data_IF_326857603147
#
_entry.id   IF_326857603147
#
_cell.length_a   1.000
_cell.length_b   1.000
_cell.length_c   1.000
_cell.angle_alpha   90.00
_cell.angle_beta   90.00
_cell.angle_gamma   90.00
#
_symmetry.space_group_name_H-M   'P 1'
#
loop_
_entity.id
_entity.type
_entity.pdbx_description
1 polymer ?
#
# COMPACT_ATOMS: atom_id res chain seq x y z
N UNK A 1 34.97 -36.87 17.98
CA UNK A 1 34.23 -35.58 18.24
C UNK A 1 33.95 -35.24 16.72
N UNK A 2 32.50 -35.32 16.66
CA UNK A 2 31.49 -34.72 15.20
C UNK A 2 31.35 -33.10 15.58
N UNK A 3 31.99 -32.62 14.45
CA UNK A 3 30.78 -31.04 14.67
C UNK A 3 29.59 -31.40 14.17
N UNK A 4 28.66 -30.56 14.49
CA UNK A 4 27.75 -30.23 13.95
C UNK A 4 27.25 -29.39 13.69
N UNK A 5 27.27 -28.94 12.11
CA UNK A 5 27.58 -28.09 11.35
C UNK A 5 26.02 -27.61 11.63
N UNK A 6 25.57 -26.69 12.71
CA UNK A 6 24.27 -25.64 12.24
C UNK A 6 24.35 -25.00 11.42
N UNK A 7 23.48 -25.39 10.47
CA UNK A 7 23.36 -24.12 9.04
C UNK A 7 22.36 -23.43 9.56
N UNK A 8 22.29 -22.37 10.21
CA UNK A 8 20.86 -20.92 10.69
C UNK A 8 20.44 -20.78 9.36
N UNK A 9 19.73 -21.46 9.05
CA UNK A 9 19.14 -20.99 7.51
C UNK A 9 18.43 -19.64 7.93
N UNK A 10 18.73 -18.55 8.31
CA UNK A 10 17.63 -17.37 8.50
C UNK A 10 17.43 -16.93 7.07
N UNK A 11 16.23 -17.48 6.39
CA UNK A 11 15.79 -17.21 5.34
C UNK A 11 15.09 -15.70 5.40
N UNK A 12 15.96 -14.77 4.93
CA UNK A 12 15.16 -13.20 5.13
C UNK A 12 14.69 -13.50 3.92
N UNK A 13 12.84 -13.62 3.91
CA UNK A 13 12.15 -13.69 3.11
C UNK A 13 12.31 -11.94 2.70
N UNK A 14 13.34 -11.37 1.64
CA UNK A 14 12.94 -9.94 1.09
C UNK A 14 11.16 -10.14 0.84
N UNK A 15 10.26 -9.86 1.19
CA UNK A 15 9.02 -9.32 1.28
C UNK A 15 9.41 -8.67 -0.32
N UNK A 16 8.81 -8.77 -1.67
CA UNK A 16 8.76 -7.97 -2.24
C UNK A 16 8.43 -6.43 -1.76
N UNK A 17 9.51 -5.67 -1.75
CA UNK A 17 9.32 -4.13 -1.00
C UNK A 17 8.07 -3.91 -1.12
N UNK A 18 6.97 -3.73 -0.55
CA UNK A 18 6.02 -2.72 -0.95
C UNK A 18 6.69 -1.58 -0.57
N UNK A 19 7.49 -0.92 -1.40
CA UNK A 19 7.82 0.33 -1.64
C UNK A 19 7.00 1.08 -2.21
N UNK A 20 5.82 1.42 -1.67
CA UNK A 20 4.74 2.18 -1.72
C UNK A 20 5.77 3.62 -2.02
N UNK A 21 5.93 4.50 -2.84
CA UNK A 21 6.41 5.93 -2.89
C UNK A 21 5.68 6.74 -2.35
N UNK A 22 6.60 7.89 -1.74
CA UNK A 22 5.50 8.92 -0.91
C UNK A 22 4.24 9.54 -2.13
N UNK A 23 3.45 10.38 -1.59
CA UNK A 23 2.45 10.83 -2.58
C UNK A 23 2.36 12.50 -2.37
N UNK A 24 2.44 13.22 -2.75
CA UNK A 24 2.34 14.69 -2.72
C UNK A 24 0.66 14.79 -3.33
N UNK A 25 0.09 15.60 -2.52
CA UNK A 25 -1.46 15.69 -2.85
C UNK A 25 -1.52 17.58 -2.70
N UNK A 26 -0.15 18.04 -2.94
CA UNK A 26 -0.32 19.68 -2.83
C UNK A 26 -0.12 19.99 -1.34
N UNK A 27 -1.22 19.65 -0.62
CA UNK A 27 -1.16 20.44 0.51
C UNK A 27 -0.60 19.67 1.30
N UNK A 28 -0.70 18.04 1.16
CA UNK A 28 -0.23 16.91 2.34
C UNK A 28 0.44 16.09 1.47
N UNK A 29 1.05 15.29 2.28
CA UNK A 29 2.32 14.28 1.65
C UNK A 29 1.61 12.96 2.34
N UNK A 30 1.25 12.06 1.60
CA UNK A 30 1.16 10.54 2.14
C UNK A 30 2.42 9.88 2.32
N UNK A 31 2.74 9.17 3.06
CA UNK A 31 3.97 8.69 3.01
C UNK A 31 3.76 7.51 2.75
N UNK A 32 4.68 6.74 2.15
CA UNK A 32 4.69 5.30 1.91
C UNK A 32 4.27 4.35 2.86
N UNK A 33 4.61 4.13 4.15
CA UNK A 33 4.13 3.49 5.36
C UNK A 33 2.89 3.22 5.63
N UNK A 34 2.36 4.50 5.78
CA UNK A 34 0.78 4.36 5.81
C UNK A 34 -0.04 3.57 4.57
N UNK A 35 0.49 3.64 3.48
CA UNK A 35 -0.09 3.14 2.09
C UNK A 35 0.38 1.67 1.97
N UNK A 36 1.64 1.05 2.83
CA UNK A 36 1.88 -0.23 3.00
C UNK A 36 1.48 -0.99 3.60
N UNK A 37 0.73 -0.47 5.06
CA UNK A 37 -0.28 -0.70 5.67
C UNK A 37 -1.68 -0.87 5.33
N UNK A 38 -2.21 0.16 4.65
CA UNK A 38 -3.19 -0.33 4.31
C UNK A 38 -3.79 -1.24 3.07
N UNK A 39 -2.85 -1.24 2.07
CA UNK A 39 -2.70 -2.24 1.39
C UNK A 39 -2.64 -3.82 1.82
N UNK A 40 -1.79 -4.06 2.90
CA UNK A 40 -1.80 -5.24 3.49
C UNK A 40 -2.95 -5.15 4.20
N UNK A 41 -3.48 -4.14 4.74
CA UNK A 41 -4.76 -4.72 6.02
C UNK A 41 -5.77 -4.65 5.28
N UNK A 42 -5.98 -4.21 3.51
CA UNK A 42 -6.97 -4.71 2.64
C UNK A 42 -6.69 -5.83 1.85
N UNK A 43 -5.62 -6.39 1.74
CA UNK A 43 -5.23 -7.91 1.21
C UNK A 43 -5.84 -8.99 1.98
N UNK A 44 -5.20 -8.66 3.95
CA UNK A 44 -5.44 -9.59 4.46
C UNK A 44 -7.17 -9.80 5.06
N UNK A 45 -7.82 -8.75 4.68
CA UNK A 45 -9.51 -8.43 4.85
C UNK A 45 -10.14 -9.30 3.60
N UNK A 46 -9.66 -8.92 2.40
CA UNK A 46 -10.36 -10.15 1.43
C UNK A 46 -9.93 -11.81 1.37
N UNK A 47 -9.03 -11.68 1.69
CA UNK A 47 -8.67 -13.04 1.74
C UNK A 47 -9.29 -13.87 3.35
N UNK A 48 -9.29 -13.05 4.72
CA UNK A 48 -10.13 -13.55 5.45
C UNK A 48 -11.70 -13.79 4.86
N UNK A 49 -11.82 -12.79 4.03
CA UNK A 49 -13.01 -13.02 3.78
C UNK A 49 -13.60 -13.75 2.68
N UNK A 50 -12.91 -14.01 1.51
CA UNK A 50 -13.14 -15.15 0.56
C UNK A 50 -11.83 -15.20 0.26
N UNK A 51 -11.56 -16.40 0.29
CA UNK A 51 -10.20 -16.89 -0.28
C UNK A 51 -9.54 -16.78 -1.80
N UNK A 52 -8.21 -16.40 -2.13
CA UNK A 52 -8.18 -15.94 -3.72
C UNK A 52 -9.02 -14.33 -3.75
N UNK A 53 -9.76 -13.45 -3.28
CA UNK A 53 -10.54 -12.50 -3.50
C UNK A 53 -8.87 -11.58 -3.73
N UNK A 54 -7.45 -11.82 -3.20
CA UNK A 54 -7.03 -10.65 -3.34
C UNK A 54 -5.61 -11.38 -4.22
N UNK A 55 -5.36 -12.68 -4.49
CA UNK A 55 -4.66 -13.38 -4.69
C UNK A 55 -4.34 -13.66 -5.99
N UNK A 56 -5.67 -14.46 -6.24
CA UNK A 56 -6.11 -15.14 -7.84
C UNK A 56 -6.90 -13.83 -9.00
N UNK A 57 -6.44 -12.83 -8.42
CA UNK A 57 -6.71 -11.75 -9.86
C UNK A 57 -5.22 -11.27 -10.38
N UNK A 58 -5.68 -11.29 -11.89
CA UNK A 58 -4.29 -10.94 -12.44
C UNK A 58 -3.78 -9.35 -12.45
N UNK A 59 -2.44 -9.59 -12.39
CA UNK A 59 -1.82 -8.35 -12.14
C UNK A 59 -2.15 -7.05 -12.52
N UNK A 60 -3.60 -6.87 -13.96
CA UNK A 60 -3.67 -5.64 -14.60
C UNK A 60 -5.09 -5.49 -13.74
N UNK A 61 -5.60 -6.16 -12.84
CA UNK A 61 -6.80 -5.62 -12.10
C UNK A 61 -6.17 -4.63 -10.99
N UNK A 62 -6.72 -3.41 -10.47
CA UNK A 62 -6.77 -2.92 -9.86
C UNK A 62 -7.93 -3.51 -8.80
N UNK A 63 -7.63 -2.80 -7.33
CA UNK A 63 -8.66 -2.49 -6.32
C UNK A 63 -8.78 -1.07 -5.94
N UNK A 64 -10.20 -0.77 -5.71
CA UNK A 64 -9.80 0.83 -5.42
C UNK A 64 -10.47 0.54 -3.71
N UNK A 65 -9.88 1.64 -3.25
CA UNK A 65 -10.06 1.63 -1.66
C UNK A 65 -10.73 3.59 -1.37
N UNK A 66 -11.73 3.44 -0.54
CA UNK A 66 -11.95 4.81 -0.36
C UNK A 66 -11.23 5.25 1.34
N UNK A 67 -10.63 5.80 1.96
CA UNK A 67 -10.73 6.34 3.14
C UNK A 67 -10.51 7.48 3.45
N UNK A 68 -10.98 7.85 5.05
CA UNK A 68 -10.81 9.31 5.70
C UNK A 68 -9.60 9.75 6.04
N UNK A 69 -8.80 10.56 5.98
CA UNK A 69 -8.02 11.02 6.26
C UNK A 69 -7.64 11.49 7.91
N UNK A 70 -8.50 10.68 8.63
CA UNK A 70 -8.46 11.09 9.95
C UNK A 70 -7.10 10.82 10.52
N UNK A 71 -6.76 9.77 9.68
CA UNK A 71 -4.87 9.44 10.41
C UNK A 71 -4.05 9.81 10.18
N UNK A 72 -4.20 11.01 9.02
CA UNK A 72 -3.12 11.52 8.19
C UNK A 72 -2.93 13.18 8.65
N UNK A 73 -3.89 13.66 9.65
CA UNK A 73 -4.71 14.57 10.50
C UNK A 73 -5.38 15.78 9.56
N UNK A 74 -6.14 15.22 8.93
CA UNK A 74 -7.12 15.64 7.56
C UNK A 74 -8.34 14.74 7.62
N UNK A 75 -8.94 15.09 8.78
CA UNK A 75 -10.51 14.83 8.75
C UNK A 75 -11.37 14.81 8.02
N UNK A 76 -11.27 16.07 7.61
CA UNK A 76 -12.09 16.64 6.14
C UNK A 76 -11.77 16.46 4.72
N UNK A 77 -10.59 15.35 4.71
CA UNK A 77 -10.08 14.53 3.33
C UNK A 77 -10.76 13.23 3.62
N UNK A 78 -10.35 12.93 2.33
CA UNK A 78 -10.79 11.46 1.43
C UNK A 78 -10.58 10.99 0.52
N UNK A 79 -9.70 9.92 0.77
CA UNK A 79 -8.77 9.05 -0.13
C UNK A 79 -8.99 7.92 -1.05
N UNK A 80 -8.58 8.24 -2.09
CA UNK A 80 -9.29 7.27 -2.93
C UNK A 80 -7.98 6.58 -3.87
N UNK A 81 -7.75 5.38 -3.24
CA UNK A 81 -6.00 4.68 -3.57
C UNK A 81 -6.41 3.25 -4.65
N UNK A 82 -6.16 3.61 -5.60
CA UNK A 82 -6.07 2.40 -6.62
C UNK A 82 -4.56 1.49 -6.62
N UNK A 83 -4.50 0.36 -6.41
CA UNK A 83 -3.70 -0.46 -7.02
C UNK A 83 -3.87 -2.11 -6.63
N UNK A 84 -2.94 -3.22 -7.16
CA UNK A 84 -3.42 -4.09 -7.52
C UNK A 84 -2.64 -5.38 -6.38
N UNK A 85 -3.23 -6.65 -6.64
CA UNK A 85 -2.71 -7.96 -6.35
C UNK A 85 -0.74 -7.96 -5.77
N UNK A 86 -0.15 -7.28 -6.44
CA UNK A 86 1.38 -7.00 -6.87
C UNK A 86 1.76 -5.45 -6.00
N UNK A 87 1.02 -4.73 -4.84
CA UNK A 87 0.32 -3.98 -4.62
C UNK A 87 1.19 -2.32 -4.85
N UNK A 88 1.23 -2.61 -6.36
CA UNK A 88 1.12 -1.53 -7.10
C UNK A 88 0.14 -0.21 -7.38
N UNK A 89 0.56 0.54 -6.94
CA UNK A 89 -0.38 2.08 -6.88
C UNK A 89 -0.61 2.59 -8.19
N UNK A 90 -1.45 2.62 -8.93
CA UNK A 90 -1.94 2.96 -10.21
C UNK A 90 -2.30 4.58 -9.64
N UNK A 91 -3.34 5.05 -9.03
CA UNK A 91 -3.72 6.27 -8.69
C UNK A 91 -3.94 6.38 -7.43
N UNK A 92 -3.53 7.98 -6.90
CA UNK A 92 -4.15 8.41 -5.63
C UNK A 92 -4.41 9.60 -5.95
N UNK A 93 -6.05 10.11 -5.62
CA UNK A 93 -6.32 11.12 -5.56
C UNK A 93 -7.15 11.34 -3.79
N UNK A 94 -6.87 12.88 -3.14
CA UNK A 94 -7.59 13.43 -2.45
C UNK A 94 -9.06 14.01 -2.62
N UNK A 95 -10.00 13.84 -1.74
CA UNK A 95 -11.21 14.92 -1.92
C UNK A 95 -11.15 15.83 -0.95
N UNK A 96 -11.00 17.23 -0.88
CA UNK A 96 -11.79 17.84 0.56
C UNK A 96 -12.68 18.78 0.09
N UNK A 97 -13.96 18.69 0.76
CA UNK A 97 -14.67 19.79 0.32
C UNK A 97 -15.71 19.58 -1.33
N UNK A 98 -15.70 18.71 -1.72
CA UNK A 98 -15.88 18.21 -3.16
C UNK A 98 -14.99 18.45 -4.06
N UNK A 99 -13.86 19.26 -3.90
CA UNK A 99 -12.83 19.39 -4.61
C UNK A 99 -11.67 17.92 -4.89
N UNK A 100 -11.49 17.64 -5.65
CA UNK A 100 -10.69 16.39 -6.16
C UNK A 100 -9.34 16.56 -6.65
N UNK A 101 -8.16 16.40 -5.88
CA UNK A 101 -6.65 16.82 -5.83
C UNK A 101 -6.19 15.07 -6.62
N UNK A 102 -5.75 15.24 -7.43
CA UNK A 102 -5.12 13.95 -8.27
C UNK A 102 -3.59 14.23 -7.46
N UNK A 103 -3.24 13.02 -6.77
CA UNK A 103 -1.49 13.15 -6.13
C UNK A 103 -0.77 12.41 -7.02
N UNK A 104 0.46 12.74 -6.64
CA UNK A 104 1.86 12.77 -7.85
C UNK A 104 2.65 12.08 -6.64
N UNK A 105 3.28 11.02 -7.42
CA UNK A 105 4.40 10.18 -7.28
C UNK A 105 5.54 11.04 -6.73
N UNK A 106 6.00 11.14 -5.26
CA UNK A 106 7.25 11.64 -5.03
C UNK A 106 8.44 10.48 -5.27
N UNK A 107 9.11 10.96 -6.51
CA UNK A 107 10.53 10.61 -6.90
C UNK A 107 11.19 10.90 -5.41
N UNK A 108 11.32 9.86 -4.48
CA UNK A 108 12.61 9.82 -3.96
C UNK A 108 14.22 9.90 -4.74
N UNK A 109 14.63 11.15 -5.15
CA UNK A 109 16.16 11.40 -5.49
C UNK A 109 17.01 11.08 -4.37
N UNK A 110 17.28 9.53 -4.85
CA UNK A 110 18.54 9.07 -4.41
C UNK A 110 19.78 10.01 -4.44
#
# INVERSE_FOLDING_TARGET
MKLIHIVSSVALFCLPALAANDWDCGEVVIHASPLEVLMQDVADKRERTDEGSFTDFPPDHFFRVERYGDDLGLPRAQFQIEFNNLYQIRFVAMKVDNEYFKCHEKQTRN
#
